data_IF_597990314591
#
_entry.id   IF_597990314591
#
_cell.length_a   1.000
_cell.length_b   1.000
_cell.length_c   1.000
_cell.angle_alpha   90.00
_cell.angle_beta   90.00
_cell.angle_gamma   90.00
#
_symmetry.space_group_name_H-M   'P 1'
#
loop_
_entity.id
_entity.type
_entity.pdbx_description
1 polymer ?
#
# COMPACT_ATOMS: atom_id res chain seq x y z
N UNK A 1 16.35 57.69 -7.50
CA UNK A 1 14.43 58.60 -6.88
C UNK A 1 14.63 58.22 -5.68
N UNK A 2 14.70 59.30 -4.33
CA UNK A 2 14.14 59.64 -3.84
C UNK A 2 12.11 59.69 -3.80
N UNK A 3 11.67 59.69 -2.84
CA UNK A 3 11.43 60.26 -1.49
C UNK A 3 10.93 59.53 -0.14
N UNK A 4 11.42 59.67 0.78
CA UNK A 4 10.79 60.95 2.01
C UNK A 4 9.36 61.28 2.21
N UNK A 5 8.74 61.50 2.88
CA UNK A 5 9.31 61.28 4.48
C UNK A 5 7.42 61.11 5.60
N UNK A 6 7.43 60.84 6.57
CA UNK A 6 6.19 60.34 7.97
C UNK A 6 5.61 61.68 8.52
N UNK A 7 4.13 61.55 9.06
CA UNK A 7 3.83 62.26 9.45
C UNK A 7 3.23 61.58 11.14
N UNK A 8 3.96 62.29 12.13
CA UNK A 8 3.03 62.17 13.40
C UNK A 8 2.13 63.32 13.27
N UNK A 9 1.17 62.92 14.29
CA UNK A 9 0.30 64.33 15.36
C UNK A 9 0.04 63.11 16.34
N UNK A 10 0.25 63.51 17.62
CA UNK A 10 0.52 64.44 18.34
C UNK A 10 -1.22 64.42 19.12
N UNK A 11 -0.46 63.97 20.37
CA UNK A 11 -1.59 63.64 21.61
C UNK A 11 -2.43 64.96 21.87
N UNK A 12 -3.46 64.43 22.71
CA UNK A 12 -4.74 65.56 23.46
C UNK A 12 -5.21 64.70 24.65
N UNK A 13 -4.37 65.59 25.38
CA UNK A 13 -4.57 65.22 26.84
C UNK A 13 -6.12 65.76 27.05
N UNK A 14 -7.23 65.15 27.39
CA UNK A 14 -8.18 65.30 27.65
C UNK A 14 -8.30 64.73 29.58
N UNK A 15 -7.78 65.10 30.34
CA UNK A 15 -8.30 65.18 31.98
C UNK A 15 -9.84 65.15 32.00
N UNK A 16 -10.56 64.84 32.29
CA UNK A 16 -11.97 64.88 33.13
C UNK A 16 -11.71 63.84 34.72
N UNK A 17 -12.47 64.58 35.13
CA UNK A 17 -12.93 64.24 36.62
C UNK A 17 -13.18 62.35 36.87
N UNK A 18 -12.91 62.16 38.25
CA UNK A 18 -13.07 60.90 38.94
C UNK A 18 -14.80 61.32 39.39
N UNK A 19 -15.80 60.43 39.29
CA UNK A 19 -16.73 60.69 39.86
C UNK A 19 -16.80 59.10 40.15
N UNK A 20 -17.16 59.00 41.68
CA UNK A 20 -17.08 57.75 42.61
C UNK A 20 -17.93 56.47 41.80
N UNK A 21 -17.07 55.51 41.31
CA UNK A 21 -17.52 54.12 40.99
C UNK A 21 -17.18 53.17 41.82
N UNK A 22 -18.62 52.76 42.45
CA UNK A 22 -17.93 51.58 43.62
C UNK A 22 -17.33 50.22 42.86
N UNK A 23 -16.43 49.34 43.42
CA UNK A 23 -15.47 48.58 42.94
C UNK A 23 -16.35 47.35 42.38
N UNK A 24 -17.33 47.75 41.58
CA UNK A 24 -18.01 46.74 40.34
C UNK A 24 -16.86 45.75 39.93
N UNK A 25 -15.60 46.51 39.74
CA UNK A 25 -14.53 45.71 39.49
C UNK A 25 -13.72 44.74 40.00
N UNK A 26 -14.07 44.78 40.76
CA UNK A 26 -13.28 43.43 42.02
C UNK A 26 -14.73 41.57 41.77
N UNK A 27 -15.71 42.24 41.48
CA UNK A 27 -16.71 41.23 41.04
C UNK A 27 -16.81 40.13 39.27
N UNK A 28 -15.83 42.03 38.83
CA UNK A 28 -16.05 41.73 36.74
C UNK A 28 -15.08 40.60 37.18
N UNK A 29 -14.05 41.30 37.95
CA UNK A 29 -12.43 40.18 37.76
C UNK A 29 -12.46 38.90 38.17
N UNK A 30 -13.43 38.56 38.76
CA UNK A 30 -13.35 37.24 39.19
C UNK A 30 -14.27 36.59 38.53
N UNK A 31 -15.04 36.77 38.23
CA UNK A 31 -16.13 35.89 37.16
C UNK A 31 -15.14 36.20 35.70
N UNK A 32 -14.66 36.86 35.31
CA UNK A 32 -13.52 36.62 34.05
C UNK A 32 -12.70 35.77 33.93
N UNK A 33 -11.83 35.71 35.10
CA UNK A 33 -10.98 34.69 35.49
C UNK A 33 -11.60 33.03 35.28
N UNK A 34 -12.95 33.12 36.11
CA UNK A 34 -13.72 31.89 36.16
C UNK A 34 -14.07 31.34 34.91
N UNK A 35 -14.29 31.93 34.27
CA UNK A 35 -15.05 31.87 32.93
C UNK A 35 -13.49 31.50 32.30
N UNK A 36 -12.48 32.20 31.64
CA UNK A 36 -11.14 31.81 30.94
C UNK A 36 -10.64 30.71 31.28
N UNK A 37 -10.71 30.15 32.84
CA UNK A 37 -10.12 28.86 33.26
C UNK A 37 -11.12 27.32 32.87
N UNK A 38 -12.56 28.10 32.66
CA UNK A 38 -13.55 27.03 32.21
C UNK A 38 -13.30 27.05 30.54
N UNK A 39 -13.22 27.75 30.18
CA UNK A 39 -13.27 27.89 28.65
C UNK A 39 -11.45 27.53 27.77
N UNK A 40 -10.52 27.43 28.84
CA UNK A 40 -9.47 26.63 28.97
C UNK A 40 -9.23 25.43 28.93
N UNK A 41 -10.10 24.47 29.76
CA UNK A 41 -10.43 23.40 30.34
C UNK A 41 -11.38 22.90 29.21
N UNK A 42 -12.20 23.79 28.44
CA UNK A 42 -13.24 23.01 27.02
C UNK A 42 -12.30 23.29 26.32
N UNK A 43 -11.69 23.98 25.59
CA UNK A 43 -10.46 24.75 24.57
C UNK A 43 -9.27 23.33 24.40
N UNK A 44 -8.67 22.88 25.71
CA UNK A 44 -8.15 21.62 25.96
C UNK A 44 -8.73 20.48 25.57
N UNK A 45 -10.04 19.93 25.57
CA UNK A 45 -10.80 18.54 25.66
C UNK A 45 -11.15 18.65 24.33
N UNK A 46 -11.50 19.96 23.54
CA UNK A 46 -11.44 19.63 22.29
C UNK A 46 -10.72 19.54 21.13
N UNK A 47 -9.67 20.12 21.97
CA UNK A 47 -7.82 19.77 20.74
C UNK A 47 -7.52 18.45 21.40
N UNK A 48 -8.07 17.69 22.30
CA UNK A 48 -7.60 16.26 22.95
C UNK A 48 -8.52 15.06 21.97
N UNK A 49 -9.78 15.65 21.97
CA UNK A 49 -10.94 14.89 21.16
C UNK A 49 -10.67 15.19 19.50
N UNK A 50 -9.94 15.98 18.97
CA UNK A 50 -9.77 16.27 17.62
C UNK A 50 -8.37 15.46 17.52
N UNK A 51 -7.66 15.44 18.21
CA UNK A 51 -6.36 14.30 17.92
C UNK A 51 -6.39 13.00 17.69
N UNK A 52 -7.51 12.80 18.72
CA UNK A 52 -7.71 11.04 18.64
C UNK A 52 -8.68 10.74 17.28
N UNK A 53 -9.23 11.75 17.12
CA UNK A 53 -10.07 11.85 16.09
C UNK A 53 -9.26 11.22 14.77
N UNK A 54 -8.20 12.46 14.79
CA UNK A 54 -6.85 12.24 13.36
C UNK A 54 -6.20 11.25 13.56
N UNK A 55 -6.12 10.41 15.05
CA UNK A 55 -4.93 9.59 15.04
C UNK A 55 -6.14 8.13 14.82
N UNK A 56 -7.38 8.27 14.96
CA UNK A 56 -8.46 6.98 14.35
C UNK A 56 -8.86 7.09 12.93
N UNK A 57 -8.54 8.14 12.22
CA UNK A 57 -8.73 8.08 10.74
C UNK A 57 -8.01 7.89 10.47
N UNK A 58 -6.36 8.28 10.47
CA UNK A 58 -5.23 7.75 9.97
C UNK A 58 -5.44 6.16 10.20
N UNK A 59 -5.14 5.54 11.50
CA UNK A 59 -5.49 4.33 11.60
C UNK A 59 -6.46 3.13 10.57
N UNK A 60 -7.67 3.63 10.01
CA UNK A 60 -8.59 3.40 9.75
C UNK A 60 -8.08 3.33 7.80
N UNK A 61 -7.85 4.80 7.34
CA UNK A 61 -7.16 4.66 6.18
C UNK A 61 -5.92 3.73 5.95
N UNK A 62 -5.18 3.31 6.92
CA UNK A 62 -4.00 2.23 6.73
C UNK A 62 -4.58 0.72 6.46
N UNK A 63 -5.88 0.57 7.19
CA UNK A 63 -6.40 -0.59 6.94
C UNK A 63 -7.13 -1.01 5.89
N UNK A 64 -7.44 0.39 4.78
CA UNK A 64 -8.31 -0.19 3.93
C UNK A 64 -7.38 0.04 3.20
N UNK A 65 -6.08 0.47 2.35
CA UNK A 65 -5.05 0.08 1.55
C UNK A 65 -4.36 -1.50 1.58
N UNK A 66 -4.73 -1.78 2.71
CA UNK A 66 -4.18 -3.48 2.85
C UNK A 66 -5.52 -4.12 2.35
N UNK A 67 -6.66 -4.21 2.50
CA UNK A 67 -7.95 -5.07 2.01
C UNK A 67 -8.11 -4.76 0.68
N UNK A 68 -7.25 -3.91 0.10
CA UNK A 68 -7.72 -3.34 -1.47
C UNK A 68 -7.10 -4.88 -2.47
N UNK A 69 -5.74 -4.79 -2.27
CA UNK A 69 -5.03 -5.30 -2.59
C UNK A 69 -5.30 -7.06 -2.96
N UNK A 70 -5.62 -7.91 -1.53
CA UNK A 70 -5.31 -9.20 -1.05
C UNK A 70 -6.93 -9.89 -1.45
N UNK A 71 -7.63 -9.48 -1.98
CA UNK A 71 -8.73 -10.74 -2.87
C UNK A 71 -8.37 -11.55 -3.80
N UNK A 72 -8.13 -12.82 -3.15
CA UNK A 72 -8.20 -13.68 -4.20
C UNK A 72 -9.70 -14.19 -4.65
N UNK A 73 -10.81 -13.68 -4.27
CA UNK A 73 -12.18 -14.31 -4.24
C UNK A 73 -12.29 -14.59 -5.98
N UNK A 74 -12.45 -15.88 -6.40
CA UNK A 74 -12.92 -16.05 -7.56
C UNK A 74 -11.86 -15.81 -8.72
N UNK A 75 -10.83 -16.23 -8.51
CA UNK A 75 -9.01 -16.62 -8.70
C UNK A 75 -8.53 -17.86 -9.01
N UNK A 76 -8.25 -18.17 -10.23
CA UNK A 76 -7.42 -19.48 -9.93
C UNK A 76 -5.97 -19.19 -9.90
N UNK A 77 -5.41 -17.91 -10.38
CA UNK A 77 -3.64 -17.47 -10.09
C UNK A 77 -3.62 -16.33 -10.90
N UNK A 78 -2.31 -16.34 -11.40
CA UNK A 78 -2.36 -15.23 -12.20
C UNK A 78 -1.68 -15.90 -13.83
N UNK A 79 -1.60 -14.84 -14.90
CA UNK A 79 -0.64 -15.08 -15.72
C UNK A 79 0.02 -13.52 -15.63
N UNK A 80 1.50 -14.10 -15.58
CA UNK A 80 2.59 -13.91 -15.44
C UNK A 80 3.56 -13.56 -16.76
N UNK A 81 4.65 -12.96 -16.77
CA UNK A 81 5.23 -13.30 -18.31
C UNK A 81 6.38 -14.74 -18.00
N UNK A 82 6.29 -15.25 -19.44
CA UNK A 82 6.96 -16.83 -19.77
C UNK A 82 8.50 -16.30 -19.04
N UNK A 83 8.97 -17.18 -19.03
CA UNK A 83 10.44 -17.45 -19.02
C UNK A 83 10.92 -17.17 -20.56
N UNK A 84 10.32 -17.51 -21.72
CA UNK A 84 10.48 -17.77 -22.88
C UNK A 84 10.92 -16.05 -23.62
N UNK A 85 9.95 -15.25 -22.85
CA UNK A 85 9.43 -13.88 -23.21
C UNK A 85 10.91 -12.88 -23.84
N UNK A 86 10.91 -12.64 -25.13
CA UNK A 86 12.13 -12.01 -25.37
C UNK A 86 12.01 -10.87 -25.73
N UNK A 87 12.85 -10.14 -26.75
CA UNK A 87 13.00 -8.50 -27.48
C UNK A 87 11.94 -8.15 -27.78
N UNK A 88 11.82 -9.27 -28.78
CA UNK A 88 10.94 -9.22 -30.16
C UNK A 88 9.64 -9.39 -29.67
N UNK A 89 9.28 -9.53 -28.31
CA UNK A 89 7.95 -10.56 -27.93
C UNK A 89 6.91 -9.23 -27.49
N UNK A 90 5.73 -9.60 -27.84
CA UNK A 90 4.76 -8.48 -27.31
C UNK A 90 3.61 -9.35 -26.49
N UNK A 91 3.02 -8.47 -25.73
CA UNK A 91 1.82 -8.79 -24.39
C UNK A 91 1.02 -8.53 -24.86
N UNK A 92 -0.41 -9.27 -26.01
CA UNK A 92 -1.49 -9.09 -26.41
C UNK A 92 -2.63 -9.23 -25.21
N UNK A 93 -3.87 -8.53 -24.95
CA UNK A 93 -4.84 -8.34 -24.10
C UNK A 93 -5.66 -8.13 -25.72
N UNK A 94 -6.86 -8.69 -25.18
CA UNK A 94 -8.28 -8.29 -25.71
C UNK A 94 -9.86 -8.72 -25.25
N UNK A 95 -10.45 -7.75 -26.00
CA UNK A 95 -11.62 -7.61 -25.91
C UNK A 95 -12.76 -9.30 -25.38
N UNK A 96 -13.76 -9.08 -25.19
CA UNK A 96 -14.55 -9.91 -25.27
C UNK A 96 -14.77 -10.34 -27.12
N UNK A 97 -14.81 -9.59 -28.15
CA UNK A 97 -15.15 -10.11 -29.02
C UNK A 97 -13.99 -10.50 -30.10
N UNK A 98 -12.76 -10.41 -29.32
CA UNK A 98 -11.66 -11.63 -29.80
C UNK A 98 -10.46 -9.71 -30.44
N UNK A 99 -11.14 -8.60 -30.83
CA UNK A 99 -10.28 -7.15 -30.98
C UNK A 99 -9.49 -7.06 -29.97
N UNK A 100 -8.06 -6.08 -30.71
CA UNK A 100 -7.19 -5.81 -29.43
C UNK A 100 -7.63 -4.76 -28.58
N UNK A 101 -7.53 -5.37 -27.48
CA UNK A 101 -7.47 -3.91 -26.58
C UNK A 101 -6.31 -3.00 -26.18
N UNK A 102 -4.79 -3.87 -26.20
CA UNK A 102 -4.46 -3.63 -25.60
C UNK A 102 -2.47 -4.10 -25.95
N UNK A 103 -1.74 -3.69 -26.34
CA UNK A 103 -0.58 -4.41 -26.72
C UNK A 103 0.78 -3.62 -26.22
N UNK A 104 1.85 -4.36 -25.34
CA UNK A 104 2.93 -3.97 -25.31
C UNK A 104 4.12 -4.71 -25.33
N UNK A 105 5.50 -3.78 -24.99
CA UNK A 105 6.92 -4.92 -24.36
C UNK A 105 7.72 -4.31 -23.67
N UNK A 106 8.07 -4.92 -23.08
CA UNK A 106 9.21 -4.44 -21.37
C UNK A 106 10.47 -4.00 -22.40
N UNK A 107 10.38 -3.78 -23.65
CA UNK A 107 11.97 -3.32 -24.45
C UNK A 107 11.35 -2.14 -25.22
N UNK A 108 10.98 -1.65 -25.27
CA UNK A 108 9.93 -0.27 -25.91
C UNK A 108 10.19 0.23 -24.89
N UNK A 109 10.39 1.97 -25.04
CA UNK A 109 9.92 2.79 -24.15
C UNK A 109 8.99 4.17 -24.72
N UNK A 110 8.49 3.74 -25.77
CA UNK A 110 7.87 4.70 -26.80
C UNK A 110 8.67 5.66 -26.98
N UNK A 111 9.82 5.78 -26.75
CA UNK A 111 10.32 7.47 -27.25
C UNK A 111 10.34 8.12 -28.24
N UNK A 112 9.58 7.10 -29.50
CA UNK A 112 9.48 7.66 -30.71
C UNK A 112 7.54 7.63 -31.02
N UNK A 113 6.80 7.87 -29.77
CA UNK A 113 5.53 7.23 -29.92
C UNK A 113 4.86 6.55 -30.67
N UNK A 114 5.62 5.07 -31.17
CA UNK A 114 4.83 4.32 -32.01
C UNK A 114 3.27 3.98 -31.42
N UNK A 115 3.93 3.67 -30.21
CA UNK A 115 2.86 3.23 -29.39
C UNK A 115 2.16 3.76 -27.94
N UNK A 116 0.85 3.29 -27.63
CA UNK A 116 0.80 4.26 -26.57
C UNK A 116 0.58 3.22 -25.25
N UNK A 117 2.34 3.31 -24.98
CA UNK A 117 2.85 2.97 -23.66
C UNK A 117 2.11 3.01 -22.18
N UNK A 118 1.32 3.91 -22.15
CA UNK A 118 0.22 4.50 -20.79
C UNK A 118 -1.30 4.33 -21.14
N UNK A 119 -1.73 3.10 -20.82
CA UNK A 119 -3.31 3.34 -21.31
C UNK A 119 -3.27 3.22 -19.24
N UNK A 120 -4.32 4.43 -19.22
CA UNK A 120 -4.66 4.48 -17.75
C UNK A 120 -5.19 3.43 -17.17
N UNK A 121 -6.29 2.73 -18.10
CA UNK A 121 -7.23 1.73 -17.44
C UNK A 121 -6.44 0.49 -17.30
N UNK A 122 -5.25 0.39 -17.47
CA UNK A 122 -4.03 -0.95 -17.40
C UNK A 122 -3.65 -0.36 -16.09
N UNK A 123 -4.46 -1.00 -14.68
CA UNK A 123 -4.08 -1.49 -13.56
C UNK A 123 -3.61 -2.73 -12.53
N UNK A 124 -3.20 -3.58 -13.08
CA UNK A 124 -3.37 -4.66 -12.98
C UNK A 124 -2.56 -5.50 -11.26
N UNK A 125 -2.71 -6.32 -11.15
CA UNK A 125 -2.34 -7.07 -9.73
C UNK A 125 -0.72 -6.75 -9.36
N UNK A 126 -0.13 -6.69 -11.02
CA UNK A 126 1.63 -5.78 -10.72
C UNK A 126 2.19 -5.95 -12.00
N UNK A 127 2.18 -4.71 -12.29
CA UNK A 127 2.81 -4.04 -13.33
C UNK A 127 4.36 -3.19 -12.90
N UNK A 128 5.11 -3.91 -13.55
CA UNK A 128 6.92 -2.84 -13.60
C UNK A 128 7.66 -3.04 -14.01
N UNK A 129 7.47 -2.22 -15.81
CA UNK A 129 8.38 -2.29 -16.97
C UNK A 129 9.61 -2.47 -16.75
N UNK A 130 9.84 -1.61 -15.80
CA UNK A 130 11.56 -1.41 -15.72
C UNK A 130 12.45 -2.73 -15.09
N UNK A 131 11.00 -3.49 -14.36
CA UNK A 131 12.13 -4.80 -13.63
C UNK A 131 11.15 -5.99 -14.69
N UNK A 132 10.31 -5.65 -15.96
CA UNK A 132 10.06 -6.56 -16.33
C UNK A 132 8.92 -7.78 -15.63
N UNK A 133 8.14 -6.91 -14.93
CA UNK A 133 7.47 -7.48 -13.91
C UNK A 133 5.74 -7.31 -14.57
N UNK A 134 5.13 -8.55 -14.44
CA UNK A 134 3.53 -8.77 -14.56
C UNK A 134 2.64 -9.73 -14.13
N UNK A 135 1.59 -9.42 -13.61
CA UNK A 135 0.81 -10.51 -12.70
C UNK A 135 -0.59 -9.76 -13.12
N UNK A 136 -1.06 -10.43 -13.66
CA UNK A 136 -2.77 -10.45 -13.93
C UNK A 136 -3.76 -11.83 -13.22
N UNK A 137 -4.54 -11.08 -12.39
CA UNK A 137 -5.27 -12.05 -11.47
C UNK A 137 -6.14 -12.89 -12.88
N UNK A 138 -5.88 -14.43 -12.67
CA UNK A 138 -6.80 -15.22 -13.70
C UNK A 138 -7.69 -15.76 -13.26
N UNK A 139 -9.03 -14.87 -13.53
CA UNK A 139 -10.25 -15.67 -12.96
C UNK A 139 -10.87 -16.77 -13.55
N UNK A 140 -10.27 -17.20 -14.56
CA UNK A 140 -11.01 -18.46 -15.18
C UNK A 140 -10.24 -18.65 -16.67
N UNK A 141 -10.16 -20.28 -17.39
CA UNK A 141 -9.86 -20.34 -18.87
C UNK A 141 -11.49 -20.96 -19.44
N UNK A 142 -11.19 -20.15 -20.49
CA UNK A 142 -12.35 -20.42 -21.73
C UNK A 142 -11.68 -20.98 -22.58
N UNK A 143 -12.27 -22.40 -23.15
CA UNK A 143 -11.12 -22.40 -24.02
C UNK A 143 -10.30 -22.90 -24.22
N UNK A 144 -9.78 -21.44 -25.31
CA UNK A 144 -7.95 -21.26 -25.79
C UNK A 144 -7.52 -19.35 -25.14
N UNK A 145 -8.37 -19.29 -24.02
CA UNK A 145 -7.88 -18.14 -23.44
C UNK A 145 -8.16 -18.12 -22.00
N UNK A 146 -7.61 -17.15 -21.44
CA UNK A 146 -7.69 -16.76 -19.90
C UNK A 146 -8.79 -15.73 -19.89
N UNK A 147 -9.21 -15.51 -19.09
CA UNK A 147 -10.02 -14.04 -18.44
C UNK A 147 -9.20 -13.78 -17.45
N UNK A 148 -8.90 -12.53 -17.39
CA UNK A 148 -8.50 -11.73 -16.19
C UNK A 148 -8.20 -10.42 -15.85
N UNK A 149 -7.89 -10.13 -14.94
CA UNK A 149 -8.33 -8.77 -14.18
C UNK A 149 -7.33 -7.66 -14.55
N UNK A 150 -7.30 -6.56 -15.29
CA UNK A 150 -6.54 -5.23 -16.00
C UNK A 150 -6.10 -4.64 -15.19
N UNK A 151 -7.94 -4.27 -14.48
CA UNK A 151 -7.34 -3.10 -13.44
C UNK A 151 -8.21 -4.06 -12.24
N UNK A 152 -7.55 -3.52 -11.29
CA UNK A 152 -7.86 -4.26 -9.96
C UNK A 152 -9.01 -2.91 -9.38
N UNK A 153 -8.72 -1.65 -9.29
CA UNK A 153 -9.46 -0.52 -8.98
C UNK A 153 -11.04 -0.67 -9.93
N UNK A 154 -10.94 -1.13 -10.99
CA UNK A 154 -12.84 -1.38 -11.41
C UNK A 154 -12.96 -2.51 -11.46
N UNK A 155 -12.11 -3.66 -11.66
CA UNK A 155 -12.88 -5.21 -11.82
C UNK A 155 -12.36 -4.88 -13.21
N UNK A 156 -12.01 -4.28 -14.01
CA UNK A 156 -11.89 -4.38 -15.36
C UNK A 156 -11.77 -5.71 -16.16
N UNK A 157 -12.08 -6.86 -16.68
CA UNK A 157 -12.20 -7.78 -17.31
C UNK A 157 -11.22 -8.17 -18.67
N UNK A 158 -10.42 -8.45 -18.79
CA UNK A 158 -10.29 -8.94 -20.67
C UNK A 158 -9.58 -10.31 -20.84
N UNK A 159 -9.16 -10.64 -21.91
CA UNK A 159 -8.45 -11.92 -22.65
C UNK A 159 -7.17 -11.92 -22.77
N UNK A 160 -6.53 -13.00 -22.86
CA UNK A 160 -5.51 -13.13 -22.84
C UNK A 160 -5.27 -14.79 -23.58
N UNK A 161 -4.56 -14.93 -24.65
CA UNK A 161 -4.58 -16.51 -25.47
C UNK A 161 -3.67 -17.25 -24.13
N UNK A 162 -4.31 -18.12 -24.27
CA UNK A 162 -3.42 -19.50 -23.27
C UNK A 162 -2.82 -20.34 -23.85
N UNK A 163 -2.28 -19.80 -25.34
CA UNK A 163 -1.38 -20.54 -26.13
C UNK A 163 -0.38 -19.67 -26.31
N UNK A 164 -0.44 -18.40 -25.86
CA UNK A 164 0.86 -17.54 -25.90
C UNK A 164 1.77 -17.83 -24.97
N UNK A 165 3.16 -17.66 -25.56
CA UNK A 165 4.56 -18.82 -25.33
C UNK A 165 4.86 -17.30 -24.54
N UNK A 166 4.69 -16.03 -24.74
CA UNK A 166 4.93 -14.83 -23.93
C UNK A 166 4.40 -14.63 -22.51
N UNK A 167 3.40 -15.68 -21.87
CA UNK A 167 2.45 -15.43 -20.96
C UNK A 167 2.71 -16.76 -20.75
N UNK A 168 2.75 -17.13 -18.88
CA UNK A 168 2.44 -18.42 -18.27
C UNK A 168 1.66 -18.09 -17.41
N UNK A 169 0.90 -19.20 -16.95
CA UNK A 169 -0.20 -19.45 -15.97
C UNK A 169 0.31 -19.76 -14.60
N UNK A 170 0.27 -19.25 -13.49
CA UNK A 170 1.06 -19.89 -12.22
C UNK A 170 -0.20 -20.20 -11.48
N UNK A 171 -0.72 -20.77 -10.45
CA UNK A 171 -1.24 -20.97 -9.20
C UNK A 171 -1.21 -20.16 -8.62
N UNK A 172 -1.63 -19.31 -7.43
CA UNK A 172 -1.04 -18.88 -6.11
C UNK A 172 0.21 -19.06 -5.42
N UNK A 173 -0.15 -20.40 -5.01
CA UNK A 173 1.17 -20.88 -4.21
C UNK A 173 2.24 -20.98 -5.36
N UNK A 174 2.54 -21.50 -6.47
CA UNK A 174 3.35 -21.54 -7.47
C UNK A 174 4.16 -19.95 -7.47
N UNK A 175 3.32 -18.94 -7.80
CA UNK A 175 3.76 -17.80 -7.47
C UNK A 175 4.22 -17.27 -6.53
N UNK A 176 3.60 -16.70 -5.47
CA UNK A 176 4.08 -16.69 -4.03
C UNK A 176 5.92 -17.46 -3.81
N UNK A 177 5.60 -18.92 -4.38
CA UNK A 177 6.99 -19.57 -4.14
C UNK A 177 8.53 -18.46 -5.00
N UNK A 178 7.55 -17.70 -5.93
CA UNK A 178 8.70 -17.09 -7.07
C UNK A 178 9.07 -15.70 -6.70
N UNK A 179 8.50 -15.19 -5.57
CA UNK A 179 8.73 -13.85 -4.80
C UNK A 179 9.93 -13.57 -4.02
N UNK A 180 10.35 -12.33 -4.29
CA UNK A 180 11.42 -12.03 -3.79
C UNK A 180 11.53 -12.89 -2.38
N UNK A 181 10.65 -11.49 -1.35
CA UNK A 181 10.40 -11.91 0.18
C UNK A 181 8.97 -11.83 0.11
N UNK A 182 8.30 -12.13 1.48
CA UNK A 182 6.70 -11.59 1.76
C UNK A 182 6.89 -10.95 3.06
N UNK A 183 5.77 -10.17 3.29
CA UNK A 183 5.59 -9.29 4.54
C UNK A 183 4.64 -9.72 4.74
N UNK A 184 4.81 -10.02 6.70
CA UNK A 184 3.32 -10.79 7.43
C UNK A 184 2.36 -9.48 8.07
N UNK A 185 1.40 -8.92 7.96
CA UNK A 185 0.94 -8.36 9.21
C UNK A 185 0.83 -9.24 10.26
N UNK A 186 1.46 -9.05 11.56
CA UNK A 186 1.54 -9.54 12.57
C UNK A 186 0.67 -9.79 13.63
N UNK A 187 -0.51 -8.88 13.28
CA UNK A 187 -2.29 -9.13 14.03
C UNK A 187 -2.22 -10.37 13.11
N UNK A 188 -2.64 -10.54 11.48
CA UNK A 188 -3.18 -11.21 10.77
C UNK A 188 -2.55 -12.72 10.73
N UNK A 189 -1.40 -12.85 11.00
CA UNK A 189 -0.78 -14.13 10.50
C UNK A 189 0.51 -14.10 11.27
N UNK A 190 0.90 -14.42 12.36
CA UNK A 190 2.21 -15.03 13.20
C UNK A 190 3.09 -15.57 12.50
N UNK A 191 4.39 -15.53 12.66
CA UNK A 191 5.23 -16.32 12.54
C UNK A 191 5.61 -17.57 13.80
N UNK A 192 5.24 -18.58 13.19
CA UNK A 192 5.34 -20.22 13.91
C UNK A 192 6.30 -20.64 13.76
N UNK A 193 6.92 -21.67 14.74
CA UNK A 193 7.91 -22.75 14.46
C UNK A 193 7.18 -23.78 13.46
N UNK A 194 5.64 -24.49 13.79
CA UNK A 194 5.42 -24.92 12.78
C UNK A 194 3.81 -24.53 13.29
N UNK A 195 2.61 -25.31 12.11
CA UNK A 195 1.71 -24.79 11.49
C UNK A 195 0.96 -24.60 12.94
N UNK A 196 1.05 -25.31 14.13
CA UNK A 196 0.35 -24.88 14.96
C UNK A 196 1.07 -25.05 16.14
N UNK A 197 2.26 -24.56 16.19
CA UNK A 197 3.45 -24.24 17.04
C UNK A 197 3.42 -22.81 17.73
N UNK A 198 4.90 -22.88 18.82
CA UNK A 198 5.22 -21.35 19.54
C UNK A 198 5.19 -20.47 18.04
N UNK A 199 4.50 -19.36 18.62
CA UNK A 199 5.12 -18.03 17.87
C UNK A 199 6.60 -17.51 17.70
N UNK A 200 7.20 -17.36 16.79
CA UNK A 200 8.54 -16.82 16.75
C UNK A 200 8.69 -15.35 17.00
N UNK A 201 9.04 -14.89 17.37
CA UNK A 201 9.31 -13.13 17.35
C UNK A 201 10.17 -12.91 16.51
N UNK A 202 9.43 -12.36 15.02
CA UNK A 202 9.87 -11.43 13.87
C UNK A 202 11.01 -11.22 14.22
N UNK A 203 12.16 -11.52 13.35
CA UNK A 203 13.80 -10.79 13.64
C UNK A 203 13.43 -9.14 12.68
N UNK A 204 14.33 -8.66 13.83
CA UNK A 204 14.06 -6.96 13.04
C UNK A 204 14.67 -6.67 11.69
N UNK A 205 14.12 -6.08 10.93
CA UNK A 205 14.84 -6.25 9.34
C UNK A 205 15.35 -6.97 8.54
N UNK A 206 14.33 -8.14 8.86
CA UNK A 206 14.12 -9.60 8.34
C UNK A 206 13.74 -10.03 7.09
N UNK A 207 14.06 -9.63 5.68
CA UNK A 207 13.24 -10.61 4.29
C UNK A 207 12.82 -11.76 4.54
N UNK A 208 11.58 -12.31 4.20
CA UNK A 208 11.13 -13.92 4.25
C UNK A 208 11.02 -14.32 3.26
N UNK A 209 11.63 -14.76 2.98
CA UNK A 209 12.24 -15.69 1.45
C UNK A 209 10.88 -17.26 1.42
N UNK A 210 10.09 -17.46 0.75
CA UNK A 210 9.33 -18.09 0.56
C UNK A 210 9.68 -19.48 -0.09
N UNK A 211 9.48 -20.60 0.49
CA UNK A 211 10.44 -21.65 0.80
C UNK A 211 9.67 -22.78 -0.27
N UNK A 212 8.05 -23.25 0.71
CA UNK A 212 7.25 -23.92 0.27
C UNK A 212 6.07 -23.85 0.43
N UNK A 213 4.75 -23.88 -0.15
CA UNK A 213 3.16 -23.78 0.10
C UNK A 213 2.87 -25.60 0.48
N UNK A 214 1.94 -25.61 1.75
CA UNK A 214 1.56 -26.84 1.68
C UNK A 214 -0.33 -26.07 2.83
N UNK A 215 -1.12 -26.08 1.54
CA UNK A 215 -2.15 -25.81 1.61
C UNK A 215 -2.35 -24.50 1.92
N UNK A 216 -2.89 -23.72 3.14
CA UNK A 216 -2.88 -22.27 3.58
C UNK A 216 -1.86 -21.89 4.33
N UNK A 217 -0.60 -22.76 4.43
CA UNK A 217 0.59 -22.63 5.34
C UNK A 217 1.84 -22.11 4.22
N UNK A 218 2.72 -21.49 4.14
CA UNK A 218 3.56 -20.89 3.62
C UNK A 218 4.75 -20.95 4.83
N UNK A 219 5.87 -21.90 4.29
CA UNK A 219 7.13 -21.65 4.82
C UNK A 219 8.20 -20.52 4.47
N UNK A 220 8.76 -19.96 5.37
CA UNK A 220 9.33 -19.10 5.12
C UNK A 220 10.86 -19.24 5.51
N UNK A 221 11.90 -18.85 5.53
CA UNK A 221 13.00 -18.52 5.69
C UNK A 221 13.76 -16.80 5.87
N UNK A 222 14.89 -16.91 6.88
CA UNK A 222 15.08 -15.46 6.90
C UNK A 222 16.69 -15.93 7.30
N UNK A 223 17.77 -15.07 6.87
CA UNK A 223 18.74 -14.82 7.07
C UNK A 223 19.29 -14.75 9.08
N UNK A 224 19.87 -15.32 9.71
CA UNK A 224 19.86 -15.04 11.14
C UNK A 224 21.66 -14.65 11.52
N UNK A 225 22.41 -14.84 10.33
CA UNK A 225 23.99 -14.30 10.26
C UNK A 225 24.41 -14.23 9.03
N UNK A 226 24.51 -12.87 8.48
CA UNK A 226 25.20 -12.89 7.04
C UNK A 226 26.27 -13.79 6.94
N UNK A 227 26.89 -13.78 5.60
CA UNK A 227 27.99 -14.84 5.10
C UNK A 227 28.75 -13.75 5.36
N UNK A 228 29.85 -13.79 5.88
CA UNK A 228 31.11 -13.70 5.95
C UNK A 228 32.13 -14.21 4.83
N UNK A 229 33.43 -13.77 4.45
CA UNK A 229 34.50 -14.39 3.46
C UNK A 229 34.29 -15.30 3.78
N UNK A 230 34.41 -16.22 4.76
CA UNK A 230 34.88 -17.65 5.55
C UNK A 230 33.69 -18.14 6.14
N UNK A 231 32.39 -17.95 6.08
CA UNK A 231 31.18 -18.56 6.68
C UNK A 231 30.30 -18.65 5.56
N UNK A 232 29.56 -19.52 5.84
CA UNK A 232 28.03 -19.84 5.42
C UNK A 232 27.24 -19.07 5.95
N UNK A 233 26.14 -18.62 4.89
CA UNK A 233 24.90 -18.00 5.35
C UNK A 233 24.07 -18.70 6.77
N UNK A 234 23.27 -18.83 7.46
CA UNK A 234 22.48 -19.01 8.37
C UNK A 234 21.11 -18.86 8.50
N UNK A 235 20.19 -19.90 7.89
CA UNK A 235 18.88 -19.33 7.72
C UNK A 235 18.46 -20.26 8.75
N UNK A 236 16.97 -19.22 9.56
CA UNK A 236 16.24 -20.02 9.96
C UNK A 236 14.90 -20.26 9.19
N UNK A 237 13.93 -20.82 10.02
CA UNK A 237 12.31 -21.09 9.22
C UNK A 237 11.40 -21.00 10.33
N UNK A 238 10.39 -20.96 9.21
CA UNK A 238 8.61 -20.80 9.84
C UNK A 238 7.78 -20.65 9.57
N UNK A 239 6.49 -21.07 9.80
CA UNK A 239 5.25 -21.14 9.04
C UNK A 239 4.59 -19.81 9.07
N UNK A 240 3.98 -19.28 8.09
CA UNK A 240 3.17 -18.32 7.93
C UNK A 240 1.84 -18.77 7.18
N UNK A 241 0.46 -18.28 7.42
CA UNK A 241 -0.77 -18.45 7.50
C UNK A 241 -0.75 -17.72 5.79
N UNK A 242 -0.35 -17.83 4.71
CA UNK A 242 -0.50 -16.85 3.41
C UNK A 242 -1.71 -16.89 3.17
N UNK A 243 -2.32 -17.78 3.01
CA UNK A 243 -4.31 -17.15 2.79
C UNK A 243 -5.05 -17.39 3.78
N UNK A 244 -6.44 -17.10 4.08
CA UNK A 244 -7.20 -17.57 4.71
C UNK A 244 -8.79 -17.17 4.01
N UNK A 245 -9.51 -18.55 3.30
CA UNK A 245 -10.13 -18.68 2.61
C UNK A 245 -10.24 -18.19 1.04
N UNK A 246 -10.60 -17.03 1.04
CA UNK A 246 -9.96 -16.50 -0.49
C UNK A 246 -9.63 -14.82 -0.46
N UNK A 247 -8.85 -14.97 0.98
CA UNK A 247 -7.94 -13.70 1.17
C UNK A 247 -6.68 -14.02 1.19
N UNK A 248 -5.43 -13.05 0.63
CA UNK A 248 -4.35 -13.36 1.08
C UNK A 248 -4.11 -12.90 2.44
N UNK A 249 -2.94 -12.98 2.84
CA UNK A 249 -2.72 -12.77 4.08
C UNK A 249 -1.60 -11.66 4.55
N UNK A 250 -0.88 -11.75 3.18
CA UNK A 250 0.82 -11.71 2.84
C UNK A 250 0.87 -10.59 1.74
N UNK A 251 2.12 -10.21 2.11
CA UNK A 251 1.86 -8.66 0.89
C UNK A 251 3.43 -9.62 0.02
N UNK A 252 3.08 -9.25 -1.07
CA UNK A 252 4.50 -9.80 -1.99
C UNK A 252 5.16 -8.92 -2.63
N UNK A 253 6.75 -9.28 -2.21
CA UNK A 253 7.54 -8.06 -2.70
C UNK A 253 8.44 -8.80 -3.82
N UNK A 254 8.54 -8.12 -4.65
CA UNK A 254 8.83 -8.71 -5.89
C UNK A 254 10.24 -8.52 -6.26
N UNK A 255 10.87 -7.43 -5.69
CA UNK A 255 11.97 -6.85 -5.76
C UNK A 255 12.52 -6.85 -4.41
N UNK A 256 13.70 -6.64 -4.18
CA UNK A 256 14.86 -6.51 -3.11
C UNK A 256 14.89 -4.97 -2.72
#
# INVERSE_FOLDING_TARGET
>A
MNWFVPRASRQAKCSYHRACARPVSKLFSAARYRANVLMRKLFNSIIFLTAILDLCIVGLAQQDHFDKYQNLQNTLGVIVRSKHYGEHDFIKIYNADGSLWYKFTFYDDDKNGRFPYQNDSFRPFTFHPSYFLLALKCVRKIKDRYEVIVNEETGLKKYVNASDPSLSFETWGQHILKVFSVDITRSKSPLLKGKQGAKIKLPKDAFLHPVKVEGDWLMVKWVIRESTRTEKEKYEYGWVKWRDQQRLLIELAYIA
#
